data_IF_736759168760
#
_entry.id   IF_736759168760
#
_cell.length_a   1.000
_cell.length_b   1.000
_cell.length_c   1.000
_cell.angle_alpha   90.00
_cell.angle_beta   90.00
_cell.angle_gamma   90.00
#
_symmetry.space_group_name_H-M   'P 1'
#
loop_
_entity.id
_entity.type
_entity.pdbx_description
1 polymer ?
#
# COMPACT_ATOMS: atom_id res chain seq x y z
N UNK A 1 -9.66 -7.40 4.47
CA UNK A 1 -8.37 -7.98 4.82
C UNK A 1 -7.56 -6.74 5.36
N UNK A 2 -6.88 -6.00 4.89
CA UNK A 2 -6.61 -4.85 4.81
C UNK A 2 -6.76 -3.87 6.72
N UNK A 3 -8.04 -3.66 6.65
CA UNK A 3 -8.66 -3.00 7.74
C UNK A 3 -8.47 -4.26 8.92
N UNK A 4 -8.43 -5.36 8.83
CA UNK A 4 -9.39 -6.09 9.45
C UNK A 4 -7.03 -6.65 10.58
N UNK A 5 -6.03 -6.39 9.31
CA UNK A 5 -5.12 -6.60 9.85
C UNK A 5 -4.55 -5.65 10.60
N UNK A 6 -4.77 -4.78 10.22
CA UNK A 6 -4.76 -3.22 10.90
C UNK A 6 -5.12 -3.38 12.83
N UNK A 7 -6.59 -3.59 12.32
CA UNK A 7 -7.07 -3.30 13.68
C UNK A 7 -6.65 -4.72 14.19
N UNK A 8 -6.19 -6.03 13.95
CA UNK A 8 -5.52 -7.03 14.72
C UNK A 8 -4.29 -6.71 15.28
N UNK A 9 -3.72 -5.59 14.50
CA UNK A 9 -2.23 -5.43 15.10
C UNK A 9 -2.36 -4.53 16.23
N UNK A 10 -3.16 -3.15 15.74
CA UNK A 10 -3.59 -1.79 16.86
C UNK A 10 -4.49 -2.92 18.82
N UNK A 11 -4.94 -3.97 18.04
CA UNK A 11 -6.03 -4.51 19.26
C UNK A 11 -5.31 -5.81 19.62
N UNK A 12 -4.00 -5.78 19.53
CA UNK A 12 -3.52 -7.38 19.86
C UNK A 12 -5.11 -8.35 19.79
N UNK A 13 -5.06 -8.65 18.51
CA UNK A 13 -6.18 -9.77 18.53
C UNK A 13 -5.40 -11.24 18.05
N UNK A 14 -5.15 -12.23 18.83
CA UNK A 14 -4.59 -12.95 18.79
C UNK A 14 -5.30 -14.21 17.74
N UNK A 15 -6.49 -14.01 17.69
CA UNK A 15 -7.27 -15.07 17.03
C UNK A 15 -6.53 -14.42 15.38
N UNK A 16 -7.00 -13.37 15.49
CA UNK A 16 -6.93 -12.78 13.73
C UNK A 16 -5.27 -12.66 13.15
N UNK A 17 -4.33 -12.36 14.35
CA UNK A 17 -3.21 -12.44 13.94
C UNK A 17 -2.79 -14.07 13.19
N UNK A 18 -3.32 -15.22 13.70
CA UNK A 18 -3.21 -16.72 13.88
C UNK A 18 -3.51 -17.01 12.75
N UNK A 19 -4.65 -16.43 11.78
CA UNK A 19 -5.17 -16.50 11.05
C UNK A 19 -4.40 -16.08 10.05
N UNK A 20 -3.89 -14.52 9.92
CA UNK A 20 -3.09 -14.08 9.24
C UNK A 20 -1.77 -14.72 8.79
N UNK A 21 -1.26 -14.54 10.17
CA UNK A 21 0.05 -15.69 10.10
C UNK A 21 -0.24 -17.24 8.87
N UNK A 22 -1.34 -18.01 9.13
CA UNK A 22 -1.12 -18.91 8.28
C UNK A 22 -0.98 -18.57 6.84
N UNK A 23 -1.87 -17.41 6.66
CA UNK A 23 -1.99 -16.55 5.34
C UNK A 23 -0.76 -16.12 4.68
N UNK A 24 -0.04 -15.87 5.39
CA UNK A 24 1.27 -15.18 4.93
C UNK A 24 2.40 -16.60 4.29
N UNK A 25 2.31 -17.60 5.87
CA UNK A 25 3.23 -18.55 5.64
C UNK A 25 2.60 -19.88 4.15
N UNK A 26 1.30 -19.61 4.20
CA UNK A 26 1.20 -20.41 2.82
C UNK A 26 1.44 -19.71 1.83
N UNK A 27 1.20 -18.13 1.16
CA UNK A 27 1.54 -17.74 0.35
C UNK A 27 3.31 -17.81 0.36
N UNK A 28 4.20 -17.97 1.81
CA UNK A 28 5.98 -18.11 1.67
C UNK A 28 5.94 -19.97 0.95
N UNK A 29 5.04 -20.95 1.27
CA UNK A 29 5.41 -21.79 0.61
C UNK A 29 4.92 -21.71 -0.32
N UNK A 30 4.32 -21.58 -0.73
CA UNK A 30 3.92 -21.30 -2.32
C UNK A 30 5.22 -20.61 -3.41
N UNK A 31 5.62 -19.72 -3.13
CA UNK A 31 7.09 -19.07 -3.20
C UNK A 31 8.34 -19.80 -3.48
N UNK A 32 7.97 -20.84 -2.40
CA UNK A 32 9.52 -21.55 -2.15
C UNK A 32 9.20 -23.34 -2.82
N UNK A 33 7.83 -23.43 -3.76
CA UNK A 33 7.46 -24.51 -4.27
C UNK A 33 8.44 -25.01 -5.66
N UNK A 34 8.90 -24.52 -6.19
CA UNK A 34 9.93 -24.95 -6.76
C UNK A 34 11.36 -25.35 -6.29
N UNK A 35 11.95 -24.61 -5.36
CA UNK A 35 13.14 -24.94 -4.77
C UNK A 35 12.89 -26.08 -3.85
N UNK A 36 11.56 -26.26 -3.20
CA UNK A 36 10.50 -27.34 -2.70
C UNK A 36 10.92 -28.92 -3.67
N UNK A 37 10.58 -28.88 -4.69
CA UNK A 37 10.67 -29.45 -5.69
C UNK A 37 12.17 -30.18 -5.93
N UNK A 38 12.80 -29.38 -5.95
CA UNK A 38 14.17 -29.86 -6.22
C UNK A 38 15.12 -30.11 -5.10
N UNK A 39 14.99 -29.20 -3.93
CA UNK A 39 16.28 -29.41 -2.82
C UNK A 39 15.00 -30.19 -1.51
N UNK A 40 14.25 -30.28 -1.26
CA UNK A 40 13.22 -30.41 0.00
C UNK A 40 12.50 -31.68 0.17
N UNK A 41 12.49 -32.74 0.81
CA UNK A 41 11.33 -33.46 0.84
C UNK A 41 10.09 -33.31 1.16
N UNK A 42 9.09 -33.90 0.79
CA UNK A 42 7.49 -33.19 1.74
C UNK A 42 7.42 -33.69 3.09
N UNK A 43 8.61 -34.41 4.07
CA UNK A 43 8.63 -35.09 5.25
C UNK A 43 9.42 -33.48 5.94
N UNK A 44 10.16 -33.08 5.14
CA UNK A 44 10.98 -32.03 5.23
C UNK A 44 10.03 -30.69 6.04
N UNK A 45 9.85 -30.60 4.41
CA UNK A 45 8.51 -28.79 4.09
C UNK A 45 7.80 -29.28 5.50
N UNK A 46 7.18 -30.56 5.93
CA UNK A 46 6.38 -30.51 6.98
C UNK A 46 6.63 -30.52 8.41
N UNK A 47 7.95 -30.39 8.37
CA UNK A 47 9.01 -29.73 9.39
C UNK A 47 8.99 -28.41 9.42
N UNK A 48 9.75 -27.95 8.32
CA UNK A 48 9.79 -26.70 8.22
C UNK A 48 8.65 -25.36 7.96
N UNK A 49 7.46 -26.14 7.48
CA UNK A 49 6.18 -25.13 7.20
C UNK A 49 5.67 -24.37 8.87
N UNK A 50 5.44 -25.03 9.92
CA UNK A 50 5.42 -24.75 11.13
C UNK A 50 6.42 -23.70 11.54
N UNK A 51 7.55 -23.88 11.70
CA UNK A 51 8.56 -23.25 11.74
C UNK A 51 8.52 -21.61 11.55
N UNK A 52 8.22 -21.99 9.89
CA UNK A 52 7.71 -20.27 9.10
C UNK A 52 6.73 -19.82 9.92
N UNK A 53 5.57 -20.64 9.84
CA UNK A 53 4.51 -19.70 10.19
C UNK A 53 4.38 -19.17 12.11
N UNK A 54 5.16 -20.58 12.37
CA UNK A 54 5.01 -19.27 13.63
C UNK A 54 5.91 -18.47 13.99
N UNK A 55 7.16 -18.20 13.49
CA UNK A 55 8.03 -17.05 13.50
C UNK A 55 7.39 -16.07 12.53
N UNK A 56 6.90 -16.21 11.60
CA UNK A 56 5.73 -14.92 11.44
C UNK A 56 4.67 -14.86 12.62
N UNK A 57 4.20 -16.12 13.36
CA UNK A 57 3.03 -15.12 13.99
C UNK A 57 4.01 -14.43 15.09
N UNK A 58 5.00 -15.00 15.86
CA UNK A 58 6.06 -13.90 16.61
C UNK A 58 6.38 -12.62 16.21
N UNK A 59 6.97 -12.67 15.44
CA UNK A 59 6.86 -11.54 14.52
C UNK A 59 5.77 -10.22 14.40
N UNK A 60 4.46 -10.97 14.01
CA UNK A 60 3.51 -10.03 14.30
C UNK A 60 3.13 -9.68 15.58
N UNK A 61 2.88 -10.78 16.28
CA UNK A 61 2.41 -10.30 18.28
C UNK A 61 3.91 -9.37 18.95
N UNK A 62 4.78 -9.28 18.33
CA UNK A 62 5.58 -8.45 18.58
C UNK A 62 5.50 -7.20 18.31
N UNK A 63 5.11 -6.98 16.97
CA UNK A 63 4.64 -5.81 16.08
C UNK A 63 3.54 -5.25 16.90
N UNK A 64 2.51 -6.19 16.85
CA UNK A 64 1.91 -5.35 17.96
C UNK A 64 1.39 -5.05 19.22
N UNK A 65 2.76 -5.46 19.91
CA UNK A 65 2.94 -4.87 21.24
C UNK A 65 4.20 -4.07 21.82
N UNK A 66 5.00 -3.86 20.50
CA UNK A 66 6.43 -3.43 20.73
C UNK A 66 6.08 -1.80 21.53
N UNK A 67 4.70 -0.82 20.90
CA UNK A 67 4.71 0.79 21.71
C UNK A 67 4.26 0.17 23.46
N UNK A 68 3.84 -0.39 23.96
CA UNK A 68 3.67 -0.67 25.21
C UNK A 68 4.12 -2.12 26.00
N UNK A 69 5.52 -3.03 25.36
CA UNK A 69 5.71 -4.14 25.37
C UNK A 69 7.52 -3.55 25.64
N UNK A 70 8.57 -3.80 25.84
CA UNK A 70 10.03 -3.38 25.91
C UNK A 70 10.48 -4.75 24.89
N UNK A 71 10.24 -5.85 26.15
CA UNK A 71 10.65 -6.95 25.00
C UNK A 71 10.50 -6.73 23.72
N UNK A 72 9.03 -6.88 23.43
CA UNK A 72 9.03 -7.08 22.01
C UNK A 72 9.08 -5.84 21.59
N UNK A 73 9.83 -4.55 21.62
CA UNK A 73 10.17 -3.73 20.90
C UNK A 73 12.02 -3.93 20.95
N UNK A 74 12.76 -5.04 21.95
CA UNK A 74 14.25 -5.19 21.85
C UNK A 74 14.15 -6.03 20.69
N UNK A 75 13.28 -7.30 20.60
CA UNK A 75 12.91 -8.12 19.99
C UNK A 75 12.90 -7.78 18.46
N UNK A 76 12.43 -7.16 18.16
CA UNK A 76 11.85 -6.55 16.95
C UNK A 76 13.60 -5.87 16.15
N UNK A 77 13.90 -4.75 17.09
CA UNK A 77 15.02 -4.58 16.45
C UNK A 77 15.88 -5.01 16.43
N UNK A 78 16.34 -6.07 17.58
CA UNK A 78 17.45 -7.10 16.96
C UNK A 78 17.18 -7.70 16.05
N UNK A 79 15.98 -8.41 15.57
CA UNK A 79 15.91 -9.20 14.38
C UNK A 79 15.96 -7.85 13.13
N UNK A 80 15.63 -6.79 13.25
CA UNK A 80 15.50 -5.70 12.08
C UNK A 80 17.38 -5.41 12.03
N UNK A 81 18.23 -5.61 12.62
CA UNK A 81 19.44 -5.32 12.85
C UNK A 81 20.02 -6.86 12.41
N UNK A 82 19.89 -7.83 12.31
CA UNK A 82 20.06 -9.39 12.14
C UNK A 82 19.96 -9.47 10.29
N UNK A 83 18.99 -8.74 9.93
CA UNK A 83 18.91 -8.11 8.04
C UNK A 83 20.31 -8.17 7.56
N UNK A 84 20.48 -9.67 6.63
CA UNK A 84 21.72 -9.43 6.28
C UNK A 84 21.68 -8.56 4.84
N UNK A 85 23.13 -7.48 4.68
CA UNK A 85 23.34 -6.28 4.01
C UNK A 85 23.14 -7.02 2.17
N UNK A 86 23.43 -8.19 2.23
CA UNK A 86 23.39 -8.53 0.67
C UNK A 86 21.56 -9.24 0.15
N UNK A 87 20.94 -8.98 1.57
CA UNK A 87 19.45 -9.57 0.75
C UNK A 87 18.57 -8.35 -0.06
N UNK A 88 18.53 -9.02 -1.08
CA UNK A 88 17.55 -8.00 -1.95
C UNK A 88 16.50 -7.12 -1.49
N UNK A 89 15.92 -6.34 -1.81
CA UNK A 89 14.22 -6.28 -1.94
C UNK A 89 13.68 -6.88 -2.44
N UNK A 90 12.26 -7.57 -1.83
CA UNK A 90 11.39 -8.17 -2.23
C UNK A 90 10.66 -7.96 -3.18
N UNK A 91 10.39 -8.85 -4.21
CA UNK A 91 9.88 -8.54 -5.26
C UNK A 91 8.29 -8.99 -5.56
N UNK A 92 7.66 -8.36 -5.98
CA UNK A 92 5.65 -9.16 -6.19
C UNK A 92 5.93 -10.32 -7.34
N UNK A 93 5.63 -11.11 -6.88
CA UNK A 93 5.71 -12.50 -8.21
C UNK A 93 4.79 -11.80 -9.43
N UNK A 94 5.63 -11.97 -10.37
CA UNK A 94 4.58 -11.62 -11.32
C UNK A 94 3.16 -10.96 -11.87
N UNK A 95 2.68 -12.38 -11.39
CA UNK A 95 0.64 -12.03 -11.70
C UNK A 95 0.47 -11.27 -10.65
N UNK A 96 0.99 -11.16 -9.51
CA UNK A 96 0.84 -9.80 -8.53
C UNK A 96 0.92 -8.65 -9.34
N UNK A 97 2.28 -8.39 -9.24
CA UNK A 97 2.62 -6.92 -10.35
C UNK A 97 1.42 -7.01 -11.10
N UNK A 98 0.94 -7.87 -12.14
CA UNK A 98 0.50 -7.17 -13.46
C UNK A 98 -0.58 -6.86 -13.11
N UNK A 99 -1.22 -7.58 -11.56
CA UNK A 99 -2.52 -7.06 -11.07
C UNK A 99 -2.23 -6.19 -10.77
N UNK A 100 -1.53 -5.02 -9.68
CA UNK A 100 -0.98 -4.19 -9.00
C UNK A 100 -0.81 -2.91 -10.50
N UNK A 101 -0.70 -2.94 -11.35
CA UNK A 101 -0.38 -2.29 -12.91
C UNK A 101 -1.53 -1.83 -13.58
N UNK A 102 -2.21 -3.13 -13.55
CA UNK A 102 -3.91 -2.79 -13.97
C UNK A 102 -4.93 -1.73 -13.41
N UNK A 103 -4.64 -2.08 -12.10
CA UNK A 103 -5.01 -1.14 -11.11
C UNK A 103 -4.43 0.20 -11.01
N UNK A 104 -3.72 0.54 -11.22
CA UNK A 104 -2.74 1.90 -11.26
C UNK A 104 -2.99 2.55 -12.99
N UNK A 105 -3.41 1.26 -14.03
CA UNK A 105 -3.96 1.91 -15.61
C UNK A 105 -5.21 2.51 -15.29
N UNK A 106 -6.08 1.81 -14.58
CA UNK A 106 -7.57 2.11 -14.41
C UNK A 106 -7.56 3.33 -13.79
N UNK A 107 -6.49 3.56 -13.15
CA UNK A 107 -6.75 5.01 -11.76
C UNK A 107 -6.13 6.05 -12.38
N UNK A 108 -5.58 6.46 -13.67
CA UNK A 108 -4.75 7.47 -14.26
C UNK A 108 -6.22 8.31 -15.11
N UNK A 109 -6.70 9.23 -14.63
CA UNK A 109 -8.10 10.18 -15.14
C UNK A 109 -6.60 10.35 -16.54
N UNK A 110 -6.97 10.67 -17.68
CA UNK A 110 -6.94 11.01 -18.60
C UNK A 110 -7.62 12.47 -18.49
N UNK A 111 -7.21 13.48 -18.83
CA UNK A 111 -8.27 14.62 -18.86
C UNK A 111 -8.14 14.98 -20.09
N UNK A 112 -8.92 15.94 -21.07
CA UNK A 112 -9.46 15.83 -22.41
C UNK A 112 -8.66 17.30 -22.69
N UNK A 113 -7.87 17.77 -21.62
CA UNK A 113 -6.86 19.23 -21.36
C UNK A 113 -5.40 18.82 -20.80
N UNK A 114 -4.97 19.17 -22.25
CA UNK A 114 -3.34 18.76 -21.73
C UNK A 114 -2.84 20.16 -19.68
N UNK A 115 -3.50 20.84 -20.26
CA UNK A 115 -3.44 21.32 -18.85
C UNK A 115 -3.18 20.90 -17.20
N UNK A 116 -4.58 20.07 -17.57
CA UNK A 116 -4.79 19.31 -16.56
C UNK A 116 -4.19 18.09 -16.27
N UNK A 117 -3.90 17.47 -17.16
CA UNK A 117 -2.65 16.20 -17.46
C UNK A 117 -1.45 16.85 -17.15
N UNK A 118 -0.43 17.79 -17.46
CA UNK A 118 0.73 18.40 -16.66
C UNK A 118 0.49 18.89 -15.31
N UNK A 119 -0.30 19.20 -14.90
CA UNK A 119 -0.50 19.52 -13.52
C UNK A 119 -1.28 18.19 -12.57
N UNK A 120 -1.06 17.02 -13.42
CA UNK A 120 -1.66 15.84 -12.63
C UNK A 120 -0.47 15.29 -12.72
N UNK A 121 0.82 15.26 -13.97
CA UNK A 121 1.94 15.01 -13.98
C UNK A 121 2.92 15.14 -12.57
N UNK A 122 2.52 16.80 -12.41
CA UNK A 122 3.08 18.01 -11.33
C UNK A 122 3.02 17.12 -10.07
N UNK A 123 2.13 16.61 -10.01
CA UNK A 123 1.48 16.05 -8.75
C UNK A 123 0.70 16.84 -7.67
N UNK A 124 0.37 18.22 -8.22
CA UNK A 124 -0.97 19.08 -8.12
C UNK A 124 -2.60 18.45 -8.01
N UNK A 125 -2.48 17.55 -8.76
CA UNK A 125 -3.99 16.65 -8.92
C UNK A 125 -3.37 15.67 -8.49
N UNK A 126 -4.73 15.03 -7.02
CA UNK A 126 -4.26 13.59 -6.91
C UNK A 126 -5.63 13.15 -7.58
N UNK A 127 -5.80 11.62 -7.85
CA UNK A 127 -7.19 10.72 -8.26
C UNK A 127 -7.46 9.66 -6.92
N UNK A 128 -7.55 9.98 -6.06
CA UNK A 128 -8.23 9.37 -4.99
C UNK A 128 -9.30 8.16 -5.52
N UNK A 129 -8.94 6.96 -5.66
CA UNK A 129 -9.13 5.57 -5.91
C UNK A 129 -10.73 5.33 -5.65
N UNK A 130 -10.67 5.37 -4.32
CA UNK A 130 -11.61 4.98 -2.99
C UNK A 130 -12.62 6.02 -3.67
N UNK A 131 -12.32 7.32 -3.61
CA UNK A 131 -13.67 8.08 -3.21
C UNK A 131 -14.12 8.63 -5.14
N UNK A 132 -13.45 7.99 -5.46
CA UNK A 132 -13.71 8.32 -7.52
C UNK A 132 -13.75 9.98 -7.45
N UNK A 133 -12.97 10.76 -6.93
CA UNK A 133 -12.45 11.86 -6.82
C UNK A 133 -11.09 12.47 -7.16
N UNK A 134 -11.14 13.49 -7.91
CA UNK A 134 -10.33 14.75 -7.62
C UNK A 134 -9.82 15.71 -7.07
N UNK A 135 -8.30 15.36 -6.25
CA UNK A 135 -8.48 16.16 -5.25
C UNK A 135 -7.29 17.15 -5.83
N UNK A 136 -7.38 18.54 -5.62
CA UNK A 136 -6.53 19.68 -5.96
C UNK A 136 -5.47 19.74 -4.67
N UNK A 137 -4.25 19.51 -4.30
CA UNK A 137 -3.00 19.66 -3.60
C UNK A 137 -3.63 21.19 -3.02
N UNK A 138 -3.53 21.19 -1.77
CA UNK A 138 -3.09 22.50 -1.51
C UNK A 138 -2.30 23.87 -1.89
N UNK A 139 -2.29 24.50 -2.55
CA UNK A 139 -1.99 25.57 -2.81
C UNK A 139 -0.49 25.67 -2.67
N UNK A 140 -0.34 25.65 -1.62
CA UNK A 140 0.93 25.97 -0.73
C UNK A 140 2.07 25.04 -0.95
N UNK A 141 1.53 24.02 -1.19
CA UNK A 141 2.34 23.02 -1.64
C UNK A 141 2.32 22.38 -3.35
N UNK A 142 2.05 22.87 -4.36
CA UNK A 142 2.41 23.29 -5.33
C UNK A 142 3.35 22.94 -5.91
N UNK A 143 4.02 21.92 -6.59
CA UNK A 143 5.28 21.70 -7.62
C UNK A 143 5.51 22.57 -8.24
N UNK A 144 6.25 23.19 -8.62
CA UNK A 144 7.09 23.88 -9.64
C UNK A 144 6.42 25.50 -10.21
N UNK A 145 5.21 25.70 -9.47
CA UNK A 145 4.97 26.67 -9.61
C UNK A 145 5.31 28.21 -9.46
N UNK A 146 5.79 28.02 -10.61
CA UNK A 146 6.23 30.59 -11.10
C UNK A 146 4.84 31.04 -11.27
N UNK A 147 4.79 31.57 -10.01
CA UNK A 147 3.88 32.44 -9.91
C UNK A 147 2.40 32.16 -8.76
N UNK A 148 1.02 33.17 -8.63
CA UNK A 148 0.57 33.03 -7.65
C UNK A 148 -0.36 31.51 -7.70
N UNK A 149 -0.21 30.95 -6.58
CA UNK A 149 -0.55 29.65 -6.28
C UNK A 149 -2.02 29.31 -6.30
N UNK A 150 -2.70 30.61 -5.57
CA UNK A 150 -3.98 30.66 -5.80
C UNK A 150 -4.38 31.05 -6.78
N UNK A 151 -4.19 31.66 -8.10
CA UNK A 151 -4.59 31.86 -9.16
C UNK A 151 -4.34 30.12 -10.06
N UNK A 152 -3.14 29.35 -9.88
CA UNK A 152 -3.27 28.14 -10.61
C UNK A 152 -4.39 26.86 -10.22
N UNK A 153 -4.37 27.11 -8.84
CA UNK A 153 -5.48 26.81 -8.13
C UNK A 153 -6.82 27.05 -8.87
N UNK A 154 -7.48 28.17 -8.98
CA UNK A 154 -8.21 28.51 -9.38
C UNK A 154 -8.69 28.08 -10.67
N UNK A 155 -7.56 28.10 -11.44
CA UNK A 155 -7.45 27.73 -13.04
C UNK A 155 -7.71 26.27 -13.16
N UNK A 156 -7.16 24.97 -12.18
CA UNK A 156 -7.38 24.28 -12.29
C UNK A 156 -9.08 23.79 -12.12
N UNK A 157 -9.51 24.13 -11.06
CA UNK A 157 -10.94 23.91 -10.65
C UNK A 157 -12.00 24.57 -12.08
N UNK A 158 -11.55 25.82 -12.85
CA UNK A 158 -12.12 25.80 -13.77
C UNK A 158 -12.18 24.81 -14.40
N UNK A 159 -10.87 23.96 -15.33
CA UNK A 159 -11.16 23.07 -16.12
C UNK A 159 -11.73 22.15 -15.49
N UNK A 160 -11.50 21.83 -14.49
CA UNK A 160 -12.45 20.61 -13.97
C UNK A 160 -13.84 20.15 -14.08
N UNK A 161 -14.56 21.63 -13.85
CA UNK A 161 -15.89 21.90 -14.33
C UNK A 161 -15.96 22.00 -15.77
N UNK A 162 -15.13 22.50 -16.29
CA UNK A 162 -15.52 22.06 -17.78
C UNK A 162 -15.39 21.06 -18.10
N UNK A 163 -14.59 20.28 -17.61
CA UNK A 163 -14.60 18.01 -17.71
C UNK A 163 -15.81 17.76 -17.35
N UNK A 164 -16.51 18.64 -17.06
CA UNK A 164 -17.53 17.66 -16.47
C UNK A 164 -17.61 17.75 -14.86
N UNK A 165 -16.77 17.93 -13.77
CA UNK A 165 -16.47 17.60 -12.48
C UNK A 165 -17.21 18.94 -12.03
N UNK A 166 -17.67 18.20 -10.51
CA UNK A 166 -18.31 18.99 -10.25
C UNK A 166 -17.86 18.89 -8.32
N UNK A 167 -17.42 20.03 -7.49
CA UNK A 167 -16.97 20.37 -6.76
C UNK A 167 -17.71 19.65 -5.40
N UNK A 168 -17.69 18.49 -4.70
CA UNK A 168 -18.24 18.17 -3.70
C UNK A 168 -17.92 18.83 -2.24
N UNK A 169 -18.84 19.07 -1.51
CA UNK A 169 -18.78 19.93 -0.05
C UNK A 169 -17.68 19.23 0.53
N UNK A 170 -18.57 18.44 0.86
CA UNK A 170 -18.56 17.29 1.99
C UNK A 170 -17.03 16.51 1.67
N UNK A 171 -16.60 16.28 0.42
CA UNK A 171 -15.11 15.41 0.54
C UNK A 171 -14.21 16.69 0.16
N UNK A 172 -14.55 17.99 0.00
CA UNK A 172 -13.79 19.20 -0.30
C UNK A 172 -12.60 18.66 -1.96
N UNK A 173 -13.55 17.99 -2.50
CA UNK A 173 -12.95 17.40 -3.59
C UNK A 173 -13.68 17.41 -5.02
N UNK A 174 -13.15 17.11 -6.36
CA UNK A 174 -13.66 17.37 -7.41
C UNK A 174 -14.36 15.42 -7.84
N UNK A 175 -15.91 15.19 -8.12
CA UNK A 175 -16.38 13.96 -8.90
C UNK A 175 -16.61 14.67 -9.93
N UNK A 176 -16.29 13.63 -11.19
CA UNK A 176 -17.07 13.33 -12.16
C UNK A 176 -18.61 13.69 -12.36
N UNK A 177 -19.41 14.16 -12.78
CA UNK A 177 -20.78 14.28 -13.11
C UNK A 177 -21.09 12.88 -13.52
N UNK A 178 -21.73 11.78 -12.85
CA UNK A 178 -22.29 10.74 -13.75
C UNK A 178 -23.78 11.63 -14.56
#
# INVERSE_FOLDING_TARGET
>A
MKRLFLAALQTNNQSALKEISKLIAHVVRDNMEDFHLQHLSDNQMKELNPLIRNGIYDALTALANCDTNSFCKDFISWHARGIPDYWEDPELIPRVQKAMARQTKDSIPRFKSDFLNEQYRLGNLIYNSDKRCIEIRPSFLFNNSVGDNRKLRNKISAYLRKEGFSFDELLQDYRMKV
#
